data_IF_583121678089
#
_entry.id   IF_583121678089
#
_cell.length_a   1.000
_cell.length_b   1.000
_cell.length_c   1.000
_cell.angle_alpha   90.00
_cell.angle_beta   90.00
_cell.angle_gamma   90.00
#
_symmetry.space_group_name_H-M   'P 1'
#
loop_
_entity.id
_entity.type
_entity.pdbx_description
1 polymer ?
#
# COMPACT_ATOMS: atom_id res chain seq x y z
N UNK A 1 21.21 20.61 12.79
CA UNK A 1 21.43 19.63 11.43
C UNK A 1 20.21 20.16 10.63
N UNK A 2 20.81 20.62 9.39
CA UNK A 2 19.57 21.07 8.50
C UNK A 2 19.30 19.72 7.71
N UNK A 3 18.29 19.42 8.19
CA UNK A 3 18.10 18.22 6.73
C UNK A 3 17.39 18.57 5.52
N UNK A 4 18.37 18.97 4.52
CA UNK A 4 18.58 19.40 3.38
C UNK A 4 16.83 18.51 2.72
N UNK A 5 16.38 19.31 2.48
CA UNK A 5 14.85 19.37 1.48
C UNK A 5 15.10 19.10 -0.22
N UNK A 6 15.49 17.56 0.09
CA UNK A 6 15.73 16.86 -1.44
C UNK A 6 14.27 16.93 -2.04
N UNK A 7 13.96 17.64 -2.74
CA UNK A 7 12.75 17.81 -3.40
C UNK A 7 12.78 16.35 -4.05
N UNK A 8 11.84 15.77 -3.60
CA UNK A 8 11.14 14.81 -4.49
C UNK A 8 10.60 14.70 -6.05
N UNK A 9 11.57 14.20 -6.41
CA UNK A 9 11.16 13.76 -8.35
C UNK A 9 10.38 12.94 -8.60
N UNK A 10 9.32 12.60 -8.54
CA UNK A 10 8.63 11.08 -8.94
C UNK A 10 8.86 10.82 -10.78
N UNK A 11 9.02 9.17 -10.59
CA UNK A 11 9.06 9.21 -12.36
C UNK A 11 7.94 9.62 -12.97
N UNK A 12 8.33 9.12 -14.78
CA UNK A 12 7.19 9.75 -15.66
C UNK A 12 6.07 9.44 -15.19
N UNK A 13 5.76 8.31 -14.79
CA UNK A 13 4.36 7.35 -14.40
C UNK A 13 3.93 8.43 -13.11
N UNK A 14 4.62 8.20 -12.06
CA UNK A 14 3.98 9.60 -10.83
C UNK A 14 4.01 10.42 -11.52
N UNK A 15 3.91 10.96 -12.45
CA UNK A 15 3.58 12.41 -12.43
C UNK A 15 2.69 12.44 -13.39
N UNK A 16 2.46 11.57 -13.88
CA UNK A 16 0.99 11.11 -14.83
C UNK A 16 0.03 10.97 -14.04
N UNK A 17 0.06 9.87 -12.95
CA UNK A 17 -0.90 9.67 -12.24
C UNK A 17 -1.48 10.71 -11.19
N UNK A 18 -0.41 11.70 -10.66
CA UNK A 18 -0.69 12.34 -9.94
C UNK A 18 -1.66 13.74 -10.81
N UNK A 19 -1.07 13.63 -11.96
CA UNK A 19 -2.22 14.84 -12.77
C UNK A 19 -3.41 14.24 -13.02
N UNK A 20 -3.58 12.64 -13.24
CA UNK A 20 -4.64 12.27 -13.55
C UNK A 20 -5.23 12.62 -12.54
N UNK A 21 -5.01 12.41 -11.22
CA UNK A 21 -5.79 12.01 -9.78
C UNK A 21 -6.14 13.88 -9.55
N UNK A 22 -5.73 14.78 -10.37
CA UNK A 22 -5.91 16.07 -10.35
C UNK A 22 -7.15 16.68 -11.49
N UNK A 23 -7.11 16.05 -11.92
CA UNK A 23 -7.92 15.88 -13.16
C UNK A 23 -9.54 15.51 -12.50
N UNK A 24 -9.28 14.58 -12.20
CA UNK A 24 -10.61 13.68 -11.26
C UNK A 24 -11.27 14.70 -10.22
N UNK A 25 -10.34 14.85 -10.13
CA UNK A 25 -11.18 16.54 -9.19
C UNK A 25 -11.54 15.96 -7.51
N UNK A 26 -12.70 16.19 -7.50
CA UNK A 26 -12.45 15.54 -6.01
C UNK A 26 -13.20 13.85 -5.77
N UNK A 27 -12.98 13.76 -4.51
CA UNK A 27 -13.28 12.23 -4.24
C UNK A 27 -15.06 11.70 -4.34
N UNK A 28 -15.82 11.30 -4.58
CA UNK A 28 -17.30 11.20 -4.16
C UNK A 28 -17.02 11.12 -2.50
N UNK A 29 -18.76 11.66 -1.77
CA UNK A 29 -18.71 11.22 -0.34
C UNK A 29 -18.82 9.98 -0.06
N UNK A 30 -17.87 9.60 1.11
CA UNK A 30 -18.05 8.53 1.91
C UNK A 30 -16.97 7.71 0.95
N UNK A 31 -16.08 7.77 0.27
CA UNK A 31 -15.36 7.22 -0.66
C UNK A 31 -14.50 6.27 0.38
N UNK A 32 -14.13 4.97 -0.14
CA UNK A 32 -13.26 4.25 -0.02
C UNK A 32 -11.46 4.56 -1.01
N UNK A 33 -10.31 4.87 -0.28
CA UNK A 33 -9.63 4.78 -0.84
C UNK A 33 -8.60 3.26 -0.46
N UNK A 34 -8.20 2.98 -2.07
CA UNK A 34 -6.96 2.44 -2.16
C UNK A 34 -5.98 2.74 -2.24
N UNK A 35 -4.86 3.01 -1.34
CA UNK A 35 -3.67 3.99 -1.34
C UNK A 35 -2.19 2.71 -1.16
N UNK A 36 -1.47 3.19 -1.94
CA UNK A 36 -0.61 2.47 -2.27
C UNK A 36 0.57 2.59 -3.14
N UNK A 37 0.79 1.79 -3.68
CA UNK A 37 2.29 1.13 -4.65
C UNK A 37 1.49 0.74 -6.01
N UNK A 38 2.16 -0.02 -6.79
CA UNK A 38 1.91 -1.10 -7.61
C UNK A 38 0.83 -1.70 -7.47
N UNK A 39 1.20 -2.13 -6.09
CA UNK A 39 -0.27 -3.69 -5.33
C UNK A 39 -1.92 -2.96 -5.87
N UNK A 40 -1.59 -1.35 -5.29
CA UNK A 40 -2.83 -1.04 -5.31
C UNK A 40 -2.85 -0.43 -6.74
N UNK A 41 -2.85 0.25 -7.44
CA UNK A 41 -2.70 0.28 -9.18
C UNK A 41 -3.20 -0.96 -10.00
N UNK A 42 -2.22 -1.86 -10.02
CA UNK A 42 -2.83 -3.02 -10.85
C UNK A 42 -4.27 -3.57 -10.36
N UNK A 43 -4.60 -3.50 -9.27
CA UNK A 43 -5.64 -3.88 -8.74
C UNK A 43 -6.97 -3.18 -9.50
N UNK A 44 -6.51 -2.40 -10.40
CA UNK A 44 -7.49 -1.06 -11.25
C UNK A 44 -9.00 -0.97 -10.54
N UNK A 45 -9.88 -1.63 -11.21
CA UNK A 45 -11.26 -1.07 -10.46
C UNK A 45 -11.35 -2.19 -9.45
N UNK A 46 -11.50 -1.46 -8.42
CA UNK A 46 -11.29 -2.58 -7.31
C UNK A 46 -13.06 -2.49 -6.69
N UNK A 47 -13.86 -1.99 -7.29
CA UNK A 47 -15.14 -2.31 -7.25
C UNK A 47 -15.86 -3.22 -7.73
N UNK A 48 -15.04 -4.04 -8.54
CA UNK A 48 -15.30 -5.48 -9.10
C UNK A 48 -15.51 -6.52 -8.39
N UNK A 49 -14.67 -6.30 -7.07
CA UNK A 49 -14.78 -7.39 -5.78
C UNK A 49 -15.74 -6.89 -4.95
N UNK A 50 -16.37 -5.73 -5.37
CA UNK A 50 -16.99 -5.05 -3.96
C UNK A 50 -18.33 -4.43 -4.57
N UNK A 51 -19.10 -5.39 -5.37
CA UNK A 51 -20.22 -4.58 -6.48
C UNK A 51 -21.33 -4.05 -5.48
N UNK A 52 -21.75 -4.18 -3.77
CA UNK A 52 -21.90 -3.65 -3.19
C UNK A 52 -21.59 -2.67 -1.95
N UNK A 53 -20.15 -2.36 -2.17
CA UNK A 53 -20.09 -1.60 -1.55
C UNK A 53 -20.10 0.22 -1.87
N UNK A 54 -19.67 0.97 -1.01
CA UNK A 54 -19.29 2.41 -1.57
C UNK A 54 -18.09 2.50 -2.43
N UNK A 55 -18.28 3.53 -3.36
CA UNK A 55 -17.43 3.52 -4.15
C UNK A 55 -16.03 3.53 -4.08
N UNK A 56 -15.44 2.36 -4.08
CA UNK A 56 -14.01 2.91 -4.20
C UNK A 56 -12.91 3.51 -4.96
N UNK A 57 -12.14 3.80 -4.71
CA UNK A 57 -11.39 5.36 -5.71
C UNK A 57 -9.76 4.26 -5.64
N UNK A 58 -9.24 3.92 -6.31
CA UNK A 58 -7.80 3.45 -6.57
C UNK A 58 -6.97 4.79 -6.64
N UNK A 59 -6.17 4.76 -5.57
CA UNK A 59 -4.84 5.68 -5.68
C UNK A 59 -3.99 4.64 -5.18
N UNK A 60 -3.56 4.02 -6.07
CA UNK A 60 -2.53 3.09 -6.31
C UNK A 60 -1.41 4.32 -7.29
N UNK A 61 0.04 4.24 -7.51
CA UNK A 61 0.64 4.63 -8.62
C UNK A 61 2.37 3.42 -8.29
N UNK A 62 2.20 3.23 -9.48
CA UNK A 62 3.22 2.04 -9.77
C UNK A 62 4.75 3.03 -9.26
N UNK A 63 5.81 1.97 -8.74
CA UNK A 63 6.94 2.40 -8.23
C UNK A 63 7.11 3.50 -7.18
N UNK A 64 5.55 4.09 -6.63
CA UNK A 64 5.79 5.01 -5.67
C UNK A 64 5.99 4.47 -4.12
N UNK A 65 6.75 5.27 -3.27
CA UNK A 65 7.56 5.22 -2.40
C UNK A 65 6.52 6.17 -1.00
N UNK A 66 7.37 5.96 0.12
CA UNK A 66 6.64 6.38 1.33
C UNK A 66 6.42 7.87 1.36
N UNK A 67 8.00 8.55 0.53
CA UNK A 67 8.00 10.02 0.36
C UNK A 67 6.80 11.11 -0.85
N UNK A 68 6.89 9.85 -1.63
CA UNK A 68 6.14 10.14 -3.36
C UNK A 68 4.50 10.45 -2.51
N UNK A 69 3.96 8.99 -2.00
CA UNK A 69 2.79 8.84 -0.87
C UNK A 69 2.09 10.33 -0.32
N UNK A 70 3.49 10.03 0.50
CA UNK A 70 3.27 11.69 2.08
C UNK A 70 2.99 12.52 0.49
N UNK A 71 3.69 13.30 -0.53
CA UNK A 71 3.89 14.24 -1.26
C UNK A 71 1.96 14.26 -2.09
N UNK A 72 1.42 13.30 -1.94
CA UNK A 72 -0.44 13.54 -2.67
C UNK A 72 -1.09 13.24 -1.74
N UNK A 73 -0.87 13.12 -0.05
CA UNK A 73 -2.40 13.08 0.33
C UNK A 73 -3.30 14.04 0.14
N UNK A 74 -3.04 15.32 -0.07
CA UNK A 74 -3.04 16.79 -0.19
C UNK A 74 -4.57 16.47 -1.52
N UNK A 75 -4.31 15.41 -2.07
CA UNK A 75 -5.30 15.05 -3.09
C UNK A 75 -6.17 14.12 -2.98
N UNK A 76 -6.17 14.08 -1.38
CA UNK A 76 -7.26 12.39 -0.95
C UNK A 76 -7.56 13.09 0.92
N UNK A 77 -6.85 13.56 1.56
CA UNK A 77 -7.38 13.88 2.73
C UNK A 77 -8.63 15.13 2.94
N UNK A 78 -7.96 16.39 1.62
CA UNK A 78 -9.42 17.32 2.23
C UNK A 78 -10.57 16.77 1.60
N UNK A 79 -10.42 15.64 1.10
CA UNK A 79 -12.44 14.93 0.86
C UNK A 79 -12.47 14.12 2.26
N UNK A 80 -11.98 13.93 3.18
CA UNK A 80 -12.27 13.33 4.23
C UNK A 80 -13.17 11.63 4.10
N UNK A 81 -12.35 10.82 3.32
CA UNK A 81 -12.72 9.19 2.46
C UNK A 81 -13.39 8.56 3.71
N UNK A 82 -14.25 8.08 3.80
CA UNK A 82 -14.98 7.49 4.75
C UNK A 82 -13.44 6.17 5.62
N UNK A 83 -12.79 6.05 4.49
CA UNK A 83 -11.52 4.61 4.86
C UNK A 83 -10.84 4.38 4.06
N UNK A 84 -9.58 4.40 4.88
CA UNK A 84 -8.15 4.30 3.65
C UNK A 84 -7.73 2.86 3.96
N UNK A 85 -7.17 2.24 2.91
CA UNK A 85 -6.68 1.32 2.85
C UNK A 85 -5.13 1.93 2.76
N UNK A 86 -4.06 1.25 3.33
CA UNK A 86 -3.05 1.69 2.77
C UNK A 86 -2.01 0.57 2.74
N UNK A 87 -1.26 0.41 2.13
CA UNK A 87 0.10 -0.34 1.83
C UNK A 87 1.25 0.08 1.22
N UNK A 88 2.34 0.23 1.79
CA UNK A 88 3.47 0.62 1.24
C UNK A 88 4.89 0.66 2.15
N UNK A 89 5.94 0.36 0.99
CA UNK A 89 7.35 -0.14 1.67
C UNK A 89 8.25 -1.00 0.55
N UNK A 90 7.08 -1.41 -0.62
CA UNK A 90 8.33 -2.40 -1.08
C UNK A 90 8.97 -1.73 -2.22
N UNK A 91 8.78 -0.34 -2.50
CA UNK A 91 9.71 0.29 -3.22
C UNK A 91 10.86 0.92 -2.53
N UNK A 92 10.65 1.68 -1.32
CA UNK A 92 11.57 1.68 -0.43
C UNK A 92 12.82 0.77 0.29
N UNK A 93 12.34 -0.15 0.11
CA UNK A 93 13.26 -1.70 -0.05
C UNK A 93 14.43 -1.50 -0.75
N UNK A 94 13.39 -1.52 -2.25
CA UNK A 94 14.14 -1.37 -3.66
C UNK A 94 15.10 -0.45 -3.76
N UNK A 95 14.74 0.60 -3.09
CA UNK A 95 16.11 1.79 -3.38
C UNK A 95 17.41 1.63 -1.85
N UNK A 96 16.98 0.50 -1.57
CA UNK A 96 18.21 -0.35 -0.33
C UNK A 96 18.09 0.72 0.88
N UNK A 97 17.01 1.55 1.34
CA UNK A 97 16.71 1.95 2.65
C UNK A 97 16.80 0.81 4.09
N UNK A 98 17.48 1.32 4.72
CA UNK A 98 17.24 0.56 6.11
C UNK A 98 15.54 0.49 6.68
N UNK A 99 15.40 -0.90 7.11
CA UNK A 99 13.87 -1.24 7.58
C UNK A 99 13.42 -0.01 8.75
N UNK A 100 14.11 0.76 9.54
CA UNK A 100 13.83 1.94 10.39
C UNK A 100 13.79 2.76 9.68
N UNK A 101 14.52 3.46 8.56
CA UNK A 101 13.97 4.83 7.71
C UNK A 101 12.51 4.28 7.19
N UNK A 102 12.58 3.13 6.50
CA UNK A 102 11.01 3.11 5.84
C UNK A 102 10.16 2.73 6.89
N UNK A 103 10.22 2.35 7.91
CA UNK A 103 8.87 2.64 9.16
C UNK A 103 8.98 3.52 9.16
N UNK A 104 10.12 4.72 9.90
CA UNK A 104 9.78 6.16 9.98
C UNK A 104 9.04 6.49 8.76
N UNK A 105 9.20 6.56 7.66
CA UNK A 105 8.45 6.99 6.21
C UNK A 105 7.09 6.72 6.57
N UNK A 106 6.36 5.52 6.65
CA UNK A 106 5.33 5.24 6.36
C UNK A 106 4.93 4.82 8.10
N UNK A 107 5.37 5.51 9.00
CA UNK A 107 4.33 5.76 10.23
C UNK A 107 4.10 7.45 9.92
N UNK A 108 5.32 8.04 9.35
CA UNK A 108 4.61 9.47 8.47
C UNK A 108 3.62 9.41 8.16
N UNK A 109 3.33 9.03 7.24
CA UNK A 109 1.93 8.74 6.34
C UNK A 109 1.03 8.64 7.44
N UNK A 110 0.91 7.55 8.23
CA UNK A 110 -0.23 6.76 8.91
C UNK A 110 -0.73 8.90 10.01
N UNK A 111 0.14 8.74 10.58
CA UNK A 111 -0.02 10.31 11.40
C UNK A 111 -0.18 11.27 10.55
N UNK A 112 -0.04 11.56 9.58
CA UNK A 112 -0.53 12.66 8.56
C UNK A 112 -2.29 12.57 8.38
N UNK A 113 -1.93 11.21 8.09
CA UNK A 113 -3.58 10.31 7.55
C UNK A 113 -4.60 10.97 8.77
N UNK A 114 -3.63 10.40 10.18
CA UNK A 114 -4.77 10.47 11.31
C UNK A 114 -4.73 11.73 11.89
N UNK A 115 -4.12 12.39 11.71
CA UNK A 115 -3.65 13.98 12.48
C UNK A 115 -5.04 14.91 11.68
N UNK A 116 -5.09 14.63 10.29
CA UNK A 116 -5.81 15.44 9.42
C UNK A 116 -7.46 14.99 8.91
N UNK A 117 -7.07 13.81 8.86
CA UNK A 117 -8.67 13.26 8.96
C UNK A 117 -9.39 12.06 9.86
N UNK A 118 -9.05 13.09 11.26
CA UNK A 118 -9.35 11.94 12.54
C UNK A 118 -10.98 10.33 12.30
N UNK A 119 -11.67 10.91 11.26
CA UNK A 119 -12.79 10.15 11.57
C UNK A 119 -12.61 9.19 10.01
N UNK A 120 -11.90 9.35 9.21
CA UNK A 120 -11.33 8.43 8.66
C UNK A 120 -10.95 7.15 9.18
N UNK A 121 -11.74 5.59 8.49
CA UNK A 121 -11.18 4.53 9.02
C UNK A 121 -9.81 4.10 8.61
N UNK A 122 -8.61 4.29 9.08
CA UNK A 122 -7.32 3.62 9.20
C UNK A 122 -7.08 2.32 8.71
N UNK A 123 -6.72 1.91 7.50
CA UNK A 123 -6.37 0.38 7.75
C UNK A 123 -4.89 0.00 6.99
N UNK A 124 -4.10 -0.35 8.04
CA UNK A 124 -2.65 -0.12 7.37
C UNK A 124 -2.39 -1.90 7.46
N UNK A 125 -2.14 -2.31 5.89
CA UNK A 125 -1.60 -3.34 5.34
C UNK A 125 -0.56 -4.19 5.38
N UNK A 126 0.28 -5.34 5.36
CA UNK A 126 0.92 -5.48 5.29
C UNK A 126 1.56 -5.28 3.91
N UNK A 127 3.29 -5.46 3.83
CA UNK A 127 3.53 -5.83 2.63
C UNK A 127 3.61 -7.23 2.13
N UNK A 128 3.69 -7.70 0.81
CA UNK A 128 3.83 -9.31 0.38
C UNK A 128 4.56 -9.66 0.29
N UNK A 129 4.25 -11.09 0.11
CA UNK A 129 5.86 -11.62 0.02
C UNK A 129 6.01 -11.87 -1.19
N UNK A 130 7.24 -12.24 -1.49
CA UNK A 130 7.72 -12.30 -2.72
C UNK A 130 8.02 -13.97 -3.16
N UNK A 131 8.13 -14.29 -4.54
CA UNK A 131 8.14 -15.14 -5.36
C UNK A 131 9.81 -15.27 -6.69
N UNK A 132 10.38 -15.15 -6.31
CA UNK A 132 11.88 -15.45 -6.61
C UNK A 132 11.81 -16.79 -7.88
N UNK A 133 11.23 -17.80 -7.71
CA UNK A 133 10.92 -18.96 -8.80
C UNK A 133 10.21 -18.66 -9.82
N UNK A 134 9.24 -17.58 -9.24
CA UNK A 134 8.34 -16.84 -10.77
C UNK A 134 9.20 -16.16 -11.24
N UNK A 135 9.73 -15.19 -10.91
CA UNK A 135 10.78 -14.44 -10.93
C UNK A 135 11.24 -13.21 -10.03
N UNK A 136 12.43 -13.05 -10.52
CA UNK A 136 13.61 -12.16 -9.95
C UNK A 136 13.38 -10.56 -9.88
N UNK A 137 13.00 -9.84 -9.25
CA UNK A 137 13.54 -8.58 -9.14
C UNK A 137 14.41 -8.17 -8.05
N UNK A 138 15.56 -7.71 -9.25
CA UNK A 138 17.24 -7.93 -8.85
C UNK A 138 17.46 -6.66 -7.58
N UNK A 139 16.25 -5.61 -7.18
CA UNK A 139 16.41 -4.89 -6.65
C UNK A 139 15.64 -5.27 -4.92
N UNK A 140 15.05 -5.71 -5.37
CA UNK A 140 14.91 -6.89 -4.24
C UNK A 140 14.95 -8.02 -3.79
N UNK A 141 15.55 -8.83 -4.74
CA UNK A 141 16.62 -10.29 -4.39
C UNK A 141 16.46 -10.33 -2.94
N UNK A 142 16.57 -11.31 -2.52
CA UNK A 142 16.50 -11.77 -0.82
C UNK A 142 16.68 -10.77 0.05
N UNK A 143 15.79 -10.20 -0.12
CA UNK A 143 15.01 -9.11 0.58
C UNK A 143 13.54 -9.70 1.66
N UNK A 144 13.28 -10.78 1.44
CA UNK A 144 11.89 -11.31 2.27
C UNK A 144 12.04 -11.04 3.81
N UNK A 145 13.43 -11.51 4.18
CA UNK A 145 13.33 -11.04 5.96
C UNK A 145 13.16 -9.68 6.37
N UNK A 146 13.73 -8.30 5.35
CA UNK A 146 13.60 -7.21 5.67
C UNK A 146 11.91 -6.98 5.53
N UNK A 147 11.45 -7.32 4.42
CA UNK A 147 9.49 -7.71 4.34
C UNK A 147 9.13 -7.91 5.99
N UNK A 148 9.31 -8.77 6.21
CA UNK A 148 9.28 -9.66 7.52
C UNK A 148 9.05 -8.53 8.60
N UNK A 149 10.69 -8.21 9.07
CA UNK A 149 10.76 -7.28 10.13
C UNK A 149 10.13 -5.83 9.98
N UNK A 150 9.85 -5.19 8.46
CA UNK A 150 8.73 -4.20 8.43
C UNK A 150 7.61 -4.18 8.96
N UNK A 151 6.83 -5.87 8.57
CA UNK A 151 5.40 -6.20 9.02
C UNK A 151 5.74 -5.96 10.08
N UNK A 152 6.44 -6.89 11.03
CA UNK A 152 6.45 -6.94 12.39
C UNK A 152 6.12 -5.27 13.34
N UNK A 153 7.32 -4.96 12.50
CA UNK A 153 7.33 -3.43 13.25
C UNK A 153 5.93 -2.72 12.99
N UNK A 154 5.24 -2.54 11.40
CA UNK A 154 3.88 -2.38 11.21
C UNK A 154 2.92 -2.55 12.38
N UNK A 155 3.04 -4.26 12.44
CA UNK A 155 1.57 -4.20 13.35
C UNK A 155 2.26 -4.13 14.44
N UNK A 156 3.57 -3.88 15.42
CA UNK A 156 3.92 -3.71 16.45
C UNK A 156 3.16 -2.00 17.13
N UNK A 157 3.32 -1.12 16.20
CA UNK A 157 3.49 0.28 15.85
C UNK A 157 1.27 0.33 15.64
N UNK A 158 1.12 -0.53 15.05
CA UNK A 158 -0.87 -0.69 14.80
C UNK A 158 -1.52 -0.76 16.24
N UNK A 159 -0.52 -2.18 16.79
CA UNK A 159 -1.15 -2.83 18.61
C UNK A 159 -1.43 -1.20 19.59
N UNK A 160 0.21 -0.70 19.50
CA UNK A 160 0.52 0.10 20.50
C UNK A 160 -0.48 1.41 20.15
N UNK A 161 -0.83 1.94 19.13
CA UNK A 161 -1.48 2.95 18.67
C UNK A 161 -3.45 2.62 18.12
N UNK A 162 -3.63 1.58 18.88
CA UNK A 162 -5.17 1.30 18.51
C UNK A 162 -5.80 1.31 17.21
N UNK A 163 -4.71 0.70 15.69
CA UNK A 163 -4.94 0.91 14.70
C UNK A 163 -5.23 -0.56 14.09
N UNK A 164 -6.13 -0.50 12.90
CA UNK A 164 -6.44 -1.92 12.33
C UNK A 164 -4.92 -2.21 11.62
N UNK A 165 -4.36 -3.69 11.98
CA UNK A 165 -3.37 -4.22 10.88
C UNK A 165 -4.23 -4.95 10.39
N UNK A 166 -4.13 -5.23 8.93
CA UNK A 166 -4.18 -6.30 8.14
C UNK A 166 -3.15 -6.89 7.56
N UNK A 167 -3.25 -8.66 7.61
CA UNK A 167 -2.27 -9.21 7.47
C UNK A 167 -2.32 -9.60 5.95
N UNK A 168 -1.61 -9.33 4.86
CA UNK A 168 -1.88 -9.75 3.33
C UNK A 168 -0.71 -10.50 3.61
N UNK A 169 0.17 -10.42 4.09
CA UNK A 169 1.91 -11.45 3.82
C UNK A 169 1.29 -13.15 3.98
N UNK A 170 0.76 -13.11 5.01
CA UNK A 170 0.97 -14.74 5.47
C UNK A 170 -0.45 -15.55 4.50
N UNK A 171 -1.67 -14.92 4.06
CA UNK A 171 -2.71 -15.77 3.27
C UNK A 171 -2.05 -15.73 1.94
N UNK A 172 -1.26 -14.90 1.60
CA UNK A 172 -0.51 -15.27 0.54
C UNK A 172 0.63 -16.13 0.32
N UNK A 173 1.13 -16.45 1.46
CA UNK A 173 2.17 -17.72 1.21
C UNK A 173 2.07 -19.07 0.34
N UNK A 174 2.67 -19.41 0.15
CA UNK A 174 2.61 -20.95 -0.93
C UNK A 174 2.91 -22.00 -0.17
N UNK A 175 2.61 -23.01 0.13
CA UNK A 175 2.87 -24.25 1.30
C UNK A 175 4.23 -24.27 2.02
N UNK A 176 5.21 -23.71 1.44
CA UNK A 176 6.74 -23.98 2.05
C UNK A 176 6.93 -22.81 3.23
N UNK A 177 5.50 -21.64 2.92
CA UNK A 177 5.40 -20.31 4.03
C UNK A 177 6.72 -19.61 3.92
N UNK A 178 7.36 -19.67 2.88
CA UNK A 178 8.48 -18.28 2.65
C UNK A 178 8.07 -17.89 1.47
N UNK A 179 7.60 -18.10 0.33
CA UNK A 179 7.14 -17.58 -1.10
C UNK A 179 6.13 -17.21 -1.36
N UNK A 180 5.36 -16.10 -1.74
CA UNK A 180 3.69 -16.02 -1.82
C UNK A 180 3.67 -17.36 -3.49
N UNK A 181 2.20 -17.75 -3.07
CA UNK A 181 1.90 -18.95 -4.16
C UNK A 181 2.28 -18.72 -5.13
N UNK A 182 2.59 -19.73 -5.89
CA UNK A 182 2.86 -19.26 -7.57
C UNK A 182 1.46 -18.87 -8.20
N UNK A 183 0.93 -19.28 -8.30
CA UNK A 183 -0.54 -19.28 -8.51
C UNK A 183 -1.03 -17.58 -8.11
N UNK A 184 -0.64 -16.68 -7.36
CA UNK A 184 -0.68 -15.90 -6.63
C UNK A 184 -0.20 -14.53 -7.36
N UNK A 185 1.10 -15.34 -8.19
CA UNK A 185 1.92 -14.05 -8.54
C UNK A 185 2.46 -14.67 -9.87
N UNK A 186 2.58 -13.51 -10.33
CA UNK A 186 2.55 -12.59 -11.75
C UNK A 186 3.70 -12.70 -12.40
N UNK A 187 5.24 -12.42 -11.12
CA UNK A 187 6.31 -12.29 -11.76
C UNK A 187 7.19 -11.79 -10.67
N UNK A 188 7.01 -12.49 -9.90
CA UNK A 188 7.70 -12.60 -8.76
C UNK A 188 7.75 -11.67 -7.55
N UNK A 189 6.86 -10.21 -7.91
CA UNK A 189 6.59 -9.40 -7.00
C UNK A 189 5.26 -9.03 -7.18
N UNK A 190 4.30 -8.62 -8.13
CA UNK A 190 2.99 -8.48 -8.53
C UNK A 190 2.33 -9.42 -8.48
N UNK A 191 0.87 -9.36 -7.71
CA UNK A 191 -0.06 -10.06 -7.77
C UNK A 191 -0.89 -10.69 -9.37
N UNK A 192 -1.32 -12.17 -9.12
CA UNK A 192 -2.29 -12.70 -10.62
C UNK A 192 -3.49 -12.04 -10.03
N UNK A 193 -4.66 -12.57 -11.30
CA UNK A 193 -6.23 -12.51 -10.63
C UNK A 193 -6.15 -13.08 -9.46
N UNK A 194 -5.99 -13.97 -9.21
CA UNK A 194 -6.44 -14.86 -8.16
C UNK A 194 -5.85 -14.31 -6.85
N UNK A 195 -3.94 -13.89 -6.99
CA UNK A 195 -3.50 -13.03 -5.98
C UNK A 195 -4.93 -11.83 -5.46
N UNK A 196 -5.29 -11.41 -6.30
CA UNK A 196 -6.18 -9.86 -6.02
C UNK A 196 -7.49 -10.50 -5.59
N UNK A 197 -7.96 -11.81 -5.89
CA UNK A 197 -9.26 -12.16 -5.03
C UNK A 197 -8.76 -12.42 -3.98
N UNK A 198 -7.94 -13.41 -3.48
CA UNK A 198 -7.08 -13.56 -2.15
C UNK A 198 -7.31 -12.02 -1.14
N UNK A 199 -6.95 -10.90 -1.72
CA UNK A 199 -6.53 -9.61 -1.08
C UNK A 199 -7.95 -9.01 -0.95
N UNK A 200 -8.65 -9.46 -2.04
CA UNK A 200 -10.40 -8.75 -1.75
C UNK A 200 -11.32 -9.44 -0.86
N UNK A 201 -10.77 -10.84 -0.79
CA UNK A 201 -11.49 -11.84 0.25
C UNK A 201 -11.28 -11.26 1.61
N UNK A 202 -9.60 -10.77 1.99
CA UNK A 202 -8.86 -10.76 3.32
C UNK A 202 -9.89 -9.16 3.48
N UNK A 203 -10.06 -8.47 3.02
CA UNK A 203 -10.62 -6.82 3.18
C UNK A 203 -12.15 -6.93 3.30
N UNK A 204 -12.54 -7.77 2.77
CA UNK A 204 -13.85 -8.03 2.33
C UNK A 204 -14.61 -7.07 4.05
N UNK A 205 -14.84 -7.80 5.18
CA UNK A 205 -15.06 -7.39 6.15
C UNK A 205 -15.32 -6.17 6.54
N UNK A 206 -14.36 -5.36 6.60
CA UNK A 206 -13.87 -4.24 6.49
C UNK A 206 -13.74 -3.51 5.34
N UNK A 207 -14.26 -3.98 4.29
CA UNK A 207 -15.11 -2.79 3.44
C UNK A 207 -16.52 -2.57 3.57
N UNK A 208 -16.95 -3.66 4.21
CA UNK A 208 -18.91 -3.26 4.73
C UNK A 208 -19.09 -3.40 5.89
N UNK A 209 -18.45 -3.01 6.68
CA UNK A 209 -18.56 -2.11 8.19
C UNK A 209 -18.99 -0.98 8.03
#
# INVERSE_FOLDING_TARGET
MHAQNVTYHGSKHYNVRVNQFKQEGSLPDNAIVMLGDSHSEYGKDWNRFFPNARKIINRGIIGDDSRGISKRLNQILPYNPSKIFFECGTNDLSHGWTVERIFQGVVNVIETIRTTCPQTKLYVQSLLPLNEKVGVWKLLKGKDDLIIQLNEKLRGYCNDNKLVFIDLYHPLLGVNAKEMHADYCRDGLHLSNKGYEVWANIIRSYINE
#
